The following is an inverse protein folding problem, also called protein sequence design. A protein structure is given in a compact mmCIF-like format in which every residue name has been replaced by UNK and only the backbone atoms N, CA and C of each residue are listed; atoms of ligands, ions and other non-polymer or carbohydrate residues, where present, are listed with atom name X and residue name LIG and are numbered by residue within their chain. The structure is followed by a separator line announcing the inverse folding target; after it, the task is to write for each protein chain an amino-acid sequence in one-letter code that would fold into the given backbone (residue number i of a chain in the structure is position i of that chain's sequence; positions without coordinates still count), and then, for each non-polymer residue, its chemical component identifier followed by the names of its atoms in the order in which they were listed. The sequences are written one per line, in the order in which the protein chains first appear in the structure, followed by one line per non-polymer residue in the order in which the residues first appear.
data_IF_223643922441
#
_entry.id   IF_223643922441
#
_cell.length_a   1.000
_cell.length_b   1.000
_cell.length_c   1.000
_cell.angle_alpha   90.00
_cell.angle_beta   90.00
_cell.angle_gamma   90.00
#
_symmetry.space_group_name_H-M   'P 1'
#
loop_
_entity.id
_entity.type
_entity.pdbx_description
1 polymer ?
#
# COMPACT_ATOMS: atom_id res chain seq x y z
N UNK A 1 -1.98 22.58 13.06
CA UNK A 1 -2.41 21.20 12.82
C UNK A 1 -3.12 20.37 12.76
N UNK A 2 -4.04 20.11 11.76
CA UNK A 2 -4.90 19.33 11.79
C UNK A 2 -4.71 17.98 11.63
N UNK A 3 -5.03 17.06 12.82
CA UNK A 3 -4.63 15.82 14.04
C UNK A 3 -4.60 14.55 13.22
N UNK A 4 -5.96 14.39 12.27
CA UNK A 4 -6.83 13.23 11.53
C UNK A 4 -8.34 13.51 11.59
N UNK A 5 -8.60 14.26 9.98
CA UNK A 5 -9.84 14.49 10.32
C UNK A 5 -11.11 13.06 9.65
N UNK A 6 -10.37 12.10 9.43
CA UNK A 6 -11.33 11.09 8.90
C UNK A 6 -10.55 9.55 9.02
N UNK A 7 -11.55 8.97 9.74
CA UNK A 7 -10.99 7.75 9.75
C UNK A 7 -11.78 6.42 9.59
N UNK A 8 -11.22 5.57 8.27
CA UNK A 8 -11.60 3.98 8.01
C UNK A 8 -10.90 3.16 8.28
N UNK A 9 -12.21 1.76 8.18
CA UNK A 9 -11.57 0.76 8.80
C UNK A 9 -10.38 -0.19 7.66
N UNK A 10 -9.39 -0.44 7.57
CA UNK A 10 -8.98 -1.15 6.85
C UNK A 10 -8.97 -2.49 6.46
N UNK A 11 -8.59 -2.90 6.01
CA UNK A 11 -8.84 -4.89 5.66
C UNK A 11 -8.32 -5.84 6.76
N UNK A 12 -7.00 -5.42 7.57
CA UNK A 12 -6.98 -5.94 9.08
C UNK A 12 -8.05 -5.38 9.70
N UNK A 13 -9.35 -5.06 9.75
CA UNK A 13 -10.33 -4.33 10.94
C UNK A 13 -10.11 -3.11 11.30
N UNK A 14 -8.48 -2.79 11.20
CA UNK A 14 -8.22 -1.49 12.36
C UNK A 14 -8.90 -0.30 11.77
N UNK A 15 -9.06 0.94 12.73
CA UNK A 15 -9.56 2.24 12.30
C UNK A 15 -8.45 2.46 11.81
N UNK A 16 -7.64 3.51 10.44
CA UNK A 16 -6.78 3.93 10.30
C UNK A 16 -6.99 5.28 9.82
N UNK A 17 -6.11 7.00 10.38
CA UNK A 17 -6.61 7.78 10.17
C UNK A 17 -6.33 8.31 8.17
N UNK A 18 -6.67 8.44 7.30
CA UNK A 18 -6.42 8.79 6.07
C UNK A 18 -5.51 10.10 6.13
N UNK A 19 -4.98 10.81 7.12
CA UNK A 19 -4.15 11.91 7.17
C UNK A 19 -3.38 11.54 8.60
N UNK A 20 -1.83 11.53 7.75
CA UNK A 20 -0.88 11.43 9.09
C UNK A 20 -0.10 12.87 8.84
N UNK A 21 0.14 13.71 10.00
CA UNK A 21 1.02 14.92 9.90
C UNK A 21 0.93 15.56 8.48
N UNK A 22 -0.69 15.74 8.34
CA UNK A 22 -1.00 16.44 6.98
C UNK A 22 -0.47 15.78 5.30
N UNK A 23 0.15 14.79 6.09
CA UNK A 23 0.00 13.63 4.22
C UNK A 23 -1.17 13.05 4.14
N UNK A 24 -1.58 13.10 3.14
CA UNK A 24 -2.89 11.39 2.62
C UNK A 24 -1.55 10.52 2.87
N UNK A 25 -2.07 8.92 3.56
CA UNK A 25 -1.97 7.92 3.61
C UNK A 25 -2.52 6.89 3.18
N UNK A 26 -1.83 5.98 2.71
CA UNK A 26 -3.18 4.74 2.06
C UNK A 26 -3.26 3.82 3.06
N UNK A 27 -4.51 3.74 3.30
CA UNK A 27 -4.48 2.42 4.36
C UNK A 27 -4.27 1.34 3.60
N UNK A 28 -4.01 0.29 5.07
CA UNK A 28 -3.93 -1.25 4.55
C UNK A 28 -5.16 -1.99 3.51
N UNK A 29 -4.47 -2.30 2.35
CA UNK A 29 -5.72 -2.59 1.51
C UNK A 29 -5.47 -4.33 1.48
N UNK A 30 -4.99 -4.58 2.35
CA UNK A 30 -4.71 -6.41 2.27
C UNK A 30 -3.93 -7.19 1.58
N UNK A 31 -3.05 -8.22 1.41
CA UNK A 31 -2.12 -8.47 1.16
C UNK A 31 -2.33 -8.74 -0.46
N UNK A 32 -1.38 -8.44 -1.10
CA UNK A 32 -0.89 -8.50 -2.25
C UNK A 32 -1.69 -7.41 -3.13
N UNK A 33 -2.31 -6.38 -2.77
CA UNK A 33 -3.31 -5.28 -2.66
C UNK A 33 -3.00 -4.21 -3.70
N UNK A 34 -1.77 -3.55 -2.87
CA UNK A 34 -1.25 -2.58 -2.88
C UNK A 34 0.13 -2.61 -3.99
N UNK A 35 0.54 -1.54 -4.81
CA UNK A 35 1.21 -1.86 -6.06
C UNK A 35 1.96 -0.13 -5.79
N UNK A 36 3.32 -0.12 -5.20
CA UNK A 36 4.07 1.04 -5.18
C UNK A 36 4.04 1.78 -6.92
N UNK A 37 3.64 2.76 -6.57
CA UNK A 37 3.84 4.17 -7.75
C UNK A 37 5.04 4.86 -7.68
N UNK A 38 5.80 4.79 -8.66
CA UNK A 38 6.73 6.34 -8.39
C UNK A 38 6.58 7.67 -9.74
N UNK A 39 7.22 8.42 -9.51
CA UNK A 39 6.87 9.33 -10.38
C UNK A 39 8.34 9.87 -10.97
N UNK A 40 8.94 9.13 -12.29
CA UNK A 40 9.97 8.90 -13.01
C UNK A 40 9.90 7.91 -13.87
N UNK A 41 11.10 8.32 -15.14
CA UNK A 41 11.08 6.98 -16.36
C UNK A 41 11.49 5.71 -15.96
N UNK A 42 12.09 5.49 -14.48
CA UNK A 42 12.68 4.46 -14.36
C UNK A 42 11.17 3.52 -14.23
N UNK A 43 11.55 1.85 -14.14
CA UNK A 43 10.56 1.08 -14.42
C UNK A 43 9.72 0.75 -13.11
N UNK A 44 9.07 0.92 -12.68
CA UNK A 44 8.45 0.33 -11.42
C UNK A 44 9.46 -1.30 -10.61
N UNK A 45 9.06 -0.82 -9.34
CA UNK A 45 10.10 -1.30 -8.03
C UNK A 45 8.89 -2.49 -8.49
N UNK A 46 9.42 -4.01 -8.42
CA UNK A 46 8.93 -5.46 -8.86
C UNK A 46 8.36 -5.54 -7.55
N UNK A 47 7.21 -6.39 -7.10
CA UNK A 47 6.65 -6.94 -6.05
C UNK A 47 6.28 -8.18 -6.15
N UNK A 48 5.69 -8.74 -4.89
CA UNK A 48 5.73 -10.07 -5.06
C UNK A 48 4.89 -10.69 -5.69
N UNK A 49 3.62 -9.68 -5.91
CA UNK A 49 2.42 -9.96 -6.66
C UNK A 49 2.98 -10.37 -8.10
N UNK A 50 4.32 -9.92 -8.87
CA UNK A 50 4.54 -10.18 -10.13
C UNK A 50 5.62 -11.16 -10.30
N UNK A 51 5.35 -12.21 -9.04
CA UNK A 51 5.94 -13.87 -9.12
C UNK A 51 4.86 -14.64 -8.93
N UNK A 52 4.96 -16.30 -8.90
CA UNK A 52 4.50 -17.38 -8.45
C UNK A 52 4.35 -16.84 -6.56
N UNK A 53 3.08 -17.93 -5.92
CA UNK A 53 2.86 -17.86 -5.00
C UNK A 53 3.79 -18.54 -4.40
N UNK A 54 3.90 -19.88 -5.10
CA UNK A 54 4.91 -20.87 -4.36
C UNK A 54 6.62 -20.51 -4.82
N UNK A 55 7.13 -19.53 -5.13
CA UNK A 55 8.49 -18.86 -5.42
C UNK A 55 8.97 -19.69 -6.36
N UNK A 56 8.21 -20.39 -7.20
CA UNK A 56 9.16 -20.78 -8.19
C UNK A 56 10.13 -20.07 -8.74
N UNK A 57 11.34 -20.52 -9.49
CA UNK A 57 11.85 -19.82 -9.91
C UNK A 57 12.38 -20.07 -11.69
N UNK A 58 11.75 -20.75 -11.89
CA UNK A 58 11.72 -22.30 -12.83
C UNK A 58 11.04 -21.53 -14.54
N UNK A 59 9.82 -21.01 -14.07
CA UNK A 59 8.81 -20.57 -14.70
C UNK A 59 8.95 -18.80 -15.25
#
# INVERSE_FOLDING_TARGET
MKKADKFVKNAAGRLVPTIINGKKVVPFMGVNKYRPTHKGAAPRVPTVIDYPQDCNKIV
#
